data_IF_342158389133
#
_entry.id   IF_342158389133
#
_cell.length_a   1.000
_cell.length_b   1.000
_cell.length_c   1.000
_cell.angle_alpha   90.00
_cell.angle_beta   90.00
_cell.angle_gamma   90.00
#
_symmetry.space_group_name_H-M   'P 1'
#
loop_
_entity.id
_entity.type
_entity.pdbx_description
1 polymer ?
#
# COMPACT_ATOMS: atom_id res chain seq x y z
N UNK A 1 14.52 -0.04 -8.34
CA UNK A 1 12.56 -0.37 -8.97
C UNK A 1 11.64 0.76 -7.88
N UNK A 2 10.46 1.15 -8.81
CA UNK A 2 9.82 1.62 -7.57
C UNK A 2 8.22 1.98 -8.55
N UNK A 3 7.41 1.42 -7.86
CA UNK A 3 5.77 1.95 -9.05
C UNK A 3 5.21 1.93 -7.22
N UNK A 4 3.71 2.34 -7.71
CA UNK A 4 2.67 3.23 -6.77
C UNK A 4 1.54 2.56 -7.21
N UNK A 5 0.52 2.30 -6.36
CA UNK A 5 -0.43 1.77 -6.88
C UNK A 5 -1.93 2.87 -6.54
N UNK A 6 -1.14 3.74 -5.87
CA UNK A 6 -2.54 4.62 -4.81
C UNK A 6 -2.55 4.84 -3.58
N UNK A 7 -3.10 5.18 -2.97
CA UNK A 7 -3.74 5.58 -1.38
C UNK A 7 -5.17 4.40 -1.35
N UNK A 8 -5.28 4.15 -0.15
CA UNK A 8 -6.35 3.84 0.93
C UNK A 8 -6.74 2.48 -0.33
N UNK A 9 -5.58 1.77 -0.38
CA UNK A 9 -5.69 0.22 -0.88
C UNK A 9 -6.02 -0.86 0.45
N UNK A 10 -7.75 -1.26 0.34
CA UNK A 10 -7.74 -2.39 1.06
C UNK A 10 -7.70 -3.59 0.35
N UNK A 11 -8.50 -4.22 -0.85
CA UNK A 11 -7.40 -5.45 -1.76
C UNK A 11 -6.00 -5.56 -2.00
N UNK A 12 -5.08 -6.41 -1.53
CA UNK A 12 -3.71 -6.71 -1.32
C UNK A 12 -3.58 -7.82 -2.78
N UNK A 13 -4.78 -8.18 -3.76
CA UNK A 13 -4.35 -8.46 -5.24
C UNK A 13 -3.97 -7.56 -6.11
N UNK A 14 -3.99 -6.82 -5.93
CA UNK A 14 -3.15 -5.27 -7.11
C UNK A 14 -1.84 -5.16 -6.74
N UNK A 15 -0.98 -5.59 -5.35
CA UNK A 15 0.36 -5.66 -5.01
C UNK A 15 0.95 -7.01 -5.19
N UNK A 16 0.17 -8.38 -5.17
CA UNK A 16 0.57 -9.38 -6.27
C UNK A 16 0.28 -9.37 -7.52
N UNK A 17 -0.04 -8.58 -8.21
CA UNK A 17 -0.12 -8.51 -9.60
C UNK A 17 1.30 -7.41 -10.38
N UNK A 18 1.19 -6.50 -9.40
CA UNK A 18 2.49 -5.48 -9.37
C UNK A 18 3.41 -5.92 -9.41
N UNK A 19 3.84 -6.53 -7.84
CA UNK A 19 4.68 -7.62 -7.90
C UNK A 19 5.49 -8.41 -9.22
N UNK A 20 4.81 -9.40 -9.86
CA UNK A 20 4.84 -10.25 -10.97
C UNK A 20 5.70 -9.18 -11.91
N UNK A 21 4.87 -8.10 -12.00
CA UNK A 21 5.39 -7.36 -13.55
C UNK A 21 6.71 -6.68 -13.48
N UNK A 22 6.36 -6.06 -12.19
CA UNK A 22 7.95 -5.82 -11.39
C UNK A 22 9.02 -6.49 -11.80
N UNK A 23 9.05 -7.98 -11.26
CA UNK A 23 9.88 -8.63 -11.34
C UNK A 23 10.02 -9.02 -12.50
N UNK A 24 9.04 -8.94 -13.58
CA UNK A 24 9.61 -10.21 -14.86
C UNK A 24 10.42 -8.19 -15.60
N UNK A 25 9.80 -7.02 -15.42
CA UNK A 25 10.74 -6.00 -15.39
C UNK A 25 11.98 -6.20 -14.95
N UNK A 26 12.15 -6.32 -13.90
CA UNK A 26 13.82 -6.91 -13.36
C UNK A 26 14.29 -7.40 -13.85
N UNK A 27 13.93 -8.72 -14.38
CA UNK A 27 14.67 -9.86 -15.15
C UNK A 27 15.12 -9.36 -17.04
N UNK A 28 14.07 -8.92 -17.22
CA UNK A 28 14.54 -7.74 -18.89
C UNK A 28 15.20 -7.26 -18.39
N UNK A 29 15.54 -6.24 -17.71
CA UNK A 29 16.80 -5.58 -16.91
C UNK A 29 17.99 -5.99 -16.99
N UNK A 30 18.30 -7.21 -16.68
CA UNK A 30 19.08 -7.78 -15.97
C UNK A 30 19.47 -8.41 -17.33
N UNK A 31 18.51 -9.19 -17.93
CA UNK A 31 19.09 -9.87 -19.37
C UNK A 31 19.59 -8.73 -20.51
N UNK A 32 19.23 -8.03 -20.61
CA UNK A 32 19.65 -6.67 -21.47
C UNK A 32 21.12 -6.25 -21.40
N UNK A 33 21.06 -5.74 -19.97
CA UNK A 33 22.19 -4.95 -19.36
C UNK A 33 23.54 -5.80 -18.59
N UNK A 34 22.98 -7.01 -18.11
CA UNK A 34 23.66 -7.58 -16.81
C UNK A 34 23.37 -6.92 -15.20
N UNK A 35 22.60 -5.88 -14.94
CA UNK A 35 22.72 -5.29 -14.28
C UNK A 35 21.53 -5.64 -13.12
N UNK A 36 21.72 -6.31 -11.66
CA UNK A 36 21.01 -7.06 -10.80
C UNK A 36 20.57 -5.12 -10.24
N UNK A 37 18.91 -5.47 -10.26
CA UNK A 37 18.09 -4.10 -9.42
C UNK A 37 17.71 -4.53 -8.26
N UNK A 38 19.04 -3.69 -7.11
CA UNK A 38 18.49 -4.35 -5.83
C UNK A 38 18.16 -3.81 -4.94
N UNK A 39 17.07 -2.73 -5.43
CA UNK A 39 16.05 -1.95 -4.45
C UNK A 39 14.69 -2.08 -5.39
N UNK A 40 13.57 -2.47 -4.36
CA UNK A 40 12.39 -2.53 -5.07
C UNK A 40 11.86 -1.59 -3.96
N UNK A 41 11.24 -0.60 -4.33
CA UNK A 41 10.26 0.15 -3.33
C UNK A 41 8.77 0.10 -4.05
N UNK A 42 8.03 -0.44 -3.63
CA UNK A 42 6.32 -0.66 -3.65
C UNK A 42 5.44 0.12 -3.21
N UNK A 43 6.23 1.88 -2.81
CA UNK A 43 5.00 2.94 -2.99
C UNK A 43 4.71 2.75 -1.88
N UNK A 44 3.34 3.74 -1.17
CA UNK A 44 2.53 3.79 -0.61
C UNK A 44 1.40 2.65 -0.50
N UNK A 45 0.15 3.04 0.30
CA UNK A 45 -1.30 2.08 -0.30
C UNK A 45 -1.99 1.79 0.82
N UNK A 46 -1.48 1.18 1.85
CA UNK A 46 -2.01 0.88 2.78
C UNK A 46 -3.09 1.47 3.24
N UNK A 47 -4.53 1.04 3.34
CA UNK A 47 -5.27 1.89 3.98
C UNK A 47 -5.41 2.04 5.30
N UNK A 48 -6.53 3.14 5.52
CA UNK A 48 -6.92 3.42 7.43
C UNK A 48 -8.30 3.45 7.34
N UNK A 49 -9.04 2.78 8.88
CA UNK A 49 -10.10 2.92 9.14
C UNK A 49 -10.65 4.31 9.21
N UNK A 50 -11.48 5.00 8.26
CA UNK A 50 -12.09 5.70 8.66
C UNK A 50 -13.55 5.98 8.77
N UNK A 51 -14.40 5.11 8.11
CA UNK A 51 -15.92 5.05 8.62
C UNK A 51 -16.02 3.78 9.24
N UNK A 52 -16.81 2.99 9.77
CA UNK A 52 -16.88 1.95 10.89
C UNK A 52 -17.04 0.88 9.35
N UNK A 53 -17.43 0.31 8.14
CA UNK A 53 -17.41 -0.23 7.47
C UNK A 53 -16.09 -0.22 6.94
N UNK A 54 -15.11 0.30 6.88
CA UNK A 54 -13.60 0.26 6.39
C UNK A 54 -13.36 -1.08 6.91
N UNK A 55 -12.54 -1.62 5.96
CA UNK A 55 -12.13 -3.15 6.41
C UNK A 55 -10.64 -2.86 6.07
N UNK A 56 -9.75 -2.37 6.67
CA UNK A 56 -8.43 -2.07 6.23
C UNK A 56 -7.54 -3.22 6.36
N UNK A 57 -6.83 -3.96 5.42
CA UNK A 57 -5.54 -5.12 6.07
C UNK A 57 -4.72 -5.07 7.04
N UNK A 58 -4.46 -5.84 8.16
CA UNK A 58 -3.76 -5.28 9.24
C UNK A 58 -2.37 -5.18 8.33
N UNK A 59 -1.36 -4.23 9.66
CA UNK A 59 0.35 -4.27 8.59
C UNK A 59 1.16 -5.94 8.47
N UNK A 60 0.62 -6.17 9.76
CA UNK A 60 1.44 -7.97 9.16
C UNK A 60 0.63 -8.47 8.13
N UNK A 61 -0.35 -8.44 7.79
CA UNK A 61 -0.70 -9.03 6.17
C UNK A 61 -0.55 -8.89 5.43
N UNK A 62 -0.27 -6.83 5.54
CA UNK A 62 -0.14 -6.19 4.28
C UNK A 62 1.87 -6.47 4.09
N UNK A 63 2.62 -7.06 5.06
CA UNK A 63 4.03 -7.03 5.08
C UNK A 63 4.26 -8.58 4.93
N UNK A 64 3.84 -9.72 5.46
CA UNK A 64 3.72 -10.81 4.97
C UNK A 64 3.49 -11.31 3.26
N UNK A 65 2.29 -10.61 3.16
CA UNK A 65 1.87 -10.63 1.54
C UNK A 65 3.03 -10.20 1.10
N UNK A 66 3.95 -9.10 0.68
CA UNK A 66 4.36 -8.53 -0.07
C UNK A 66 5.93 -8.83 0.19
N UNK A 67 6.29 -9.44 1.09
CA UNK A 67 7.71 -10.27 1.41
C UNK A 67 7.15 -11.54 0.88
N UNK A 68 6.34 -12.56 1.03
CA UNK A 68 5.91 -13.83 0.24
C UNK A 68 6.11 -13.74 -0.64
N UNK A 69 5.35 -12.53 -1.74
CA UNK A 69 5.46 -12.43 -3.15
C UNK A 69 6.71 -12.57 -4.23
N UNK A 70 7.36 -11.01 -3.13
CA UNK A 70 8.25 -10.47 -3.84
C UNK A 70 9.45 -12.04 -4.07
N UNK A 71 9.95 -12.71 -2.59
CA UNK A 71 10.96 -13.74 -2.17
C UNK A 71 10.39 -14.88 -3.64
N UNK A 72 8.86 -15.30 -3.74
CA UNK A 72 8.58 -16.12 -4.75
C UNK A 72 9.07 -16.07 -5.88
N UNK A 73 8.52 -14.54 -6.43
CA UNK A 73 8.70 -14.09 -8.33
C UNK A 73 10.42 -13.81 -8.36
N UNK A 74 10.73 -13.88 -7.35
CA UNK A 74 12.74 -13.05 -7.52
C UNK A 74 12.86 -15.02 -7.68
N UNK A 75 12.49 -15.57 -6.82
CA UNK A 75 13.42 -17.06 -7.13
C UNK A 75 12.71 -17.77 -8.22
N UNK A 76 11.12 -17.52 -8.58
CA UNK A 76 11.10 -18.19 -9.73
C UNK A 76 12.08 -17.55 -11.00
N UNK A 77 12.16 -16.05 -11.45
CA UNK A 77 13.12 -15.81 -11.74
C UNK A 77 14.38 -15.86 -11.82
N UNK A 78 15.39 -16.39 -10.95
CA UNK A 78 16.80 -16.82 -10.62
C UNK A 78 17.12 -15.20 -10.81
N UNK A 79 16.33 -14.55 -9.81
CA UNK A 79 17.22 -13.22 -9.34
C UNK A 79 17.48 -12.72 -8.12
N UNK A 80 18.77 -12.29 -8.01
CA UNK A 80 18.87 -11.52 -6.33
C UNK A 80 18.00 -10.80 -5.74
N UNK A 81 17.49 -11.45 -4.41
CA UNK A 81 16.44 -10.43 -3.37
C UNK A 81 16.74 -9.42 -3.30
N UNK A 82 15.83 -8.48 -3.91
CA UNK A 82 16.05 -6.99 -3.20
C UNK A 82 15.60 -6.38 -2.34
N UNK A 83 16.35 -5.29 -1.79
CA UNK A 83 15.92 -4.80 -0.48
C UNK A 83 14.16 -4.15 -0.88
N UNK A 84 13.44 -4.83 0.04
CA UNK A 84 12.08 -4.02 0.07
C UNK A 84 11.85 -2.44 0.51
N UNK A 85 11.47 -1.96 -0.16
CA UNK A 85 10.61 -0.80 0.47
C UNK A 85 9.07 -0.27 0.50
N UNK A 86 8.65 0.19 1.24
CA UNK A 86 7.39 0.83 1.24
C UNK A 86 7.55 2.10 1.77
N UNK A 87 6.03 3.04 1.73
CA UNK A 87 6.10 4.46 1.79
C UNK A 87 4.43 4.57 2.42
N UNK A 88 4.32 3.89 3.55
CA UNK A 88 2.82 3.99 4.12
C UNK A 88 2.55 5.19 4.78
N UNK A 89 2.85 6.48 4.22
CA UNK A 89 2.46 7.38 4.72
C UNK A 89 1.28 7.76 5.58
N UNK A 90 0.38 7.53 5.08
CA UNK A 90 -1.12 7.59 5.54
C UNK A 90 -1.33 6.46 6.99
N UNK A 91 -1.08 5.16 6.73
CA UNK A 91 -1.63 4.55 7.99
C UNK A 91 -0.40 4.76 9.02
N UNK A 92 0.65 5.98 8.62
CA UNK A 92 1.46 5.95 10.14
C UNK A 92 0.40 7.71 10.50
N UNK A 93 0.46 8.39 9.76
CA UNK A 93 -0.14 9.70 10.02
C UNK A 93 -1.94 9.50 10.09
N UNK A 94 -2.43 8.67 9.88
CA UNK A 94 -4.51 9.36 10.31
C UNK A 94 -4.42 8.90 11.26
N UNK A 95 -3.86 8.34 12.15
CA UNK A 95 -5.00 8.50 13.30
C UNK A 95 -3.86 9.39 14.36
N UNK A 96 -2.94 10.30 13.98
CA UNK A 96 -1.84 10.74 14.72
C UNK A 96 -2.48 12.38 15.53
N UNK A 97 -3.33 13.05 15.11
CA UNK A 97 -4.02 14.01 15.17
C UNK A 97 -5.80 13.64 15.23
N UNK A 98 -6.07 14.84 15.89
CA UNK A 98 -7.27 15.17 16.13
C UNK A 98 -8.18 16.56 15.70
N UNK A 99 -8.91 16.73 15.09
CA UNK A 99 -9.78 18.32 14.90
C UNK A 99 -10.77 18.93 15.98
N UNK A 100 -10.95 19.20 17.11
CA UNK A 100 -11.72 19.47 17.99
C UNK A 100 -12.17 21.05 17.51
N UNK A 101 -13.50 20.71 17.26
CA UNK A 101 -15.00 22.47 17.03
C UNK A 101 -15.46 22.43 18.49
N UNK A 102 -15.84 23.43 18.50
CA UNK A 102 -17.28 24.14 19.53
C UNK A 102 -18.18 23.96 18.60
N UNK A 103 -19.08 23.68 19.02
CA UNK A 103 -20.40 24.43 17.85
C UNK A 103 -20.62 25.71 18.24
N UNK A 104 -20.89 26.09 17.24
CA UNK A 104 -21.07 28.07 17.34
C UNK A 104 -22.81 28.53 17.07
N UNK A 105 -23.51 28.08 16.39
CA UNK A 105 -24.74 27.92 16.52
C UNK A 105 -25.88 26.54 15.97
N UNK A 106 -26.91 26.43 16.49
CA UNK A 106 -27.78 25.43 15.91
C UNK A 106 -28.86 26.04 15.50
N UNK A 107 -29.55 25.62 14.18
CA UNK A 107 -30.50 26.14 13.94
C UNK A 107 -32.13 24.83 14.06
N UNK A 108 -32.94 25.13 14.73
CA UNK A 108 -33.98 24.47 14.93
C UNK A 108 -34.94 24.85 13.94
N UNK A 109 -35.60 23.93 12.72
CA UNK A 109 -36.64 23.96 12.39
C UNK A 109 -37.66 23.37 12.80
N UNK A 110 -38.55 24.05 12.95
CA UNK A 110 -40.24 23.22 13.40
C UNK A 110 -40.46 22.44 12.52
N UNK A 111 -41.39 21.45 12.35
CA UNK A 111 -42.13 20.66 11.77
C UNK A 111 -41.12 20.08 10.31
N UNK A 112 -39.86 19.84 10.20
CA UNK A 112 -39.22 18.69 9.62
C UNK A 112 -39.11 17.73 10.79
N UNK A 113 -39.28 16.38 10.22
CA UNK A 113 -38.84 14.83 10.75
C UNK A 113 -36.96 14.89 10.97
N UNK A 114 -36.84 14.76 12.46
CA UNK A 114 -35.47 14.43 12.78
C UNK A 114 -35.03 13.03 12.39
#
# INVERSE_FOLDING_TARGET
>A
MHFHLGSQIFDLSSYVLAIKEMVKLMRKIKNLEGIDTLNLNLGGGLGVKYLESDLPPSIKNFVNLIVDNVENEVRKNNLMMPKILIEPGRSIVAEAGITLYTIGNTKEIPRIRK
#
